data_IF_948636950255
#
_entry.id   IF_948636950255
#
_cell.length_a   1.000
_cell.length_b   1.000
_cell.length_c   1.000
_cell.angle_alpha   90.00
_cell.angle_beta   90.00
_cell.angle_gamma   90.00
#
_symmetry.space_group_name_H-M   'P 1'
#
loop_
_entity.id
_entity.type
_entity.pdbx_description
1 polymer ?
#
# COMPACT_ATOMS: atom_id res chain seq x y z
N UNK A 1 -33.28 -26.98 59.79
CA UNK A 1 -33.34 -27.56 58.04
C UNK A 1 -32.72 -26.03 57.24
N UNK A 2 -32.28 -26.27 56.02
CA UNK A 2 -31.41 -25.51 55.00
C UNK A 2 -32.69 -24.97 53.97
N UNK A 3 -32.43 -23.59 53.82
CA UNK A 3 -33.02 -22.99 52.51
C UNK A 3 -32.51 -21.45 52.52
N UNK A 4 -31.44 -21.26 51.92
CA UNK A 4 -31.05 -21.14 50.02
C UNK A 4 -31.53 -19.78 49.73
N UNK A 5 -30.20 -18.91 49.95
CA UNK A 5 -30.57 -17.39 49.28
C UNK A 5 -30.29 -17.72 47.74
N UNK A 6 -31.06 -17.41 46.89
CA UNK A 6 -31.08 -17.01 45.69
C UNK A 6 -30.51 -15.72 45.33
N UNK A 7 -29.33 -15.98 44.91
CA UNK A 7 -28.77 -14.59 44.38
C UNK A 7 -28.82 -14.75 43.22
N UNK A 8 -30.01 -13.53 42.46
CA UNK A 8 -30.28 -13.40 41.08
C UNK A 8 -28.75 -12.62 40.75
N UNK A 9 -27.64 -13.09 39.71
CA UNK A 9 -26.64 -12.52 39.60
C UNK A 9 -27.20 -11.85 37.84
N UNK A 10 -27.18 -10.79 38.29
CA UNK A 10 -27.76 -9.70 37.25
C UNK A 10 -26.34 -9.84 36.41
N UNK A 11 -26.18 -10.67 35.56
CA UNK A 11 -24.97 -10.25 34.64
C UNK A 11 -25.43 -9.02 33.41
N UNK A 12 -24.86 -7.94 33.99
CA UNK A 12 -25.09 -6.59 33.18
C UNK A 12 -23.60 -6.98 31.95
N UNK A 13 -24.66 -7.32 31.41
CA UNK A 13 -24.10 -7.57 30.03
C UNK A 13 -23.50 -6.27 29.18
N UNK A 14 -22.33 -5.81 29.23
CA UNK A 14 -21.83 -4.44 28.63
C UNK A 14 -22.26 -4.39 27.37
N UNK A 15 -23.00 -4.33 26.60
CA UNK A 15 -22.82 -3.82 25.39
C UNK A 15 -21.76 -2.69 24.96
N UNK A 16 -20.50 -3.14 24.77
CA UNK A 16 -19.49 -1.82 24.45
C UNK A 16 -19.83 -2.06 23.34
N UNK A 17 -20.46 -1.64 22.55
CA UNK A 17 -20.30 -1.07 21.50
C UNK A 17 -19.10 -0.12 20.85
N UNK A 18 -18.33 -0.92 20.41
CA UNK A 18 -16.65 -0.42 20.32
C UNK A 18 -17.35 0.99 19.47
N UNK A 19 -17.14 2.17 19.84
CA UNK A 19 -17.54 3.25 19.07
C UNK A 19 -16.15 3.17 18.25
N UNK A 20 -16.26 2.97 16.74
CA UNK A 20 -15.15 3.60 16.26
C UNK A 20 -14.20 4.82 16.33
N UNK A 21 -13.33 4.92 16.82
CA UNK A 21 -13.02 6.10 17.54
C UNK A 21 -12.67 6.84 16.17
N UNK A 22 -13.30 8.28 16.16
CA UNK A 22 -13.15 9.07 15.43
C UNK A 22 -11.92 9.70 14.40
N UNK A 23 -11.73 9.76 13.48
CA UNK A 23 -10.40 9.82 12.58
C UNK A 23 -9.71 11.17 13.35
N UNK A 24 -9.70 11.51 14.26
CA UNK A 24 -8.96 12.49 14.68
C UNK A 24 -8.41 11.81 16.40
N UNK A 25 -8.83 10.50 17.12
CA UNK A 25 -8.48 10.43 18.56
C UNK A 25 -7.48 8.86 17.99
N UNK A 26 -6.10 9.35 17.89
CA UNK A 26 -5.26 8.31 18.04
C UNK A 26 -5.57 7.00 19.28
N UNK A 27 -5.89 5.68 18.50
CA UNK A 27 -5.56 4.43 19.17
C UNK A 27 -4.82 4.56 20.24
N UNK A 28 -5.20 3.68 21.70
CA UNK A 28 -4.41 2.91 22.61
C UNK A 28 -2.65 2.29 21.85
N UNK A 29 -3.27 1.77 20.77
CA UNK A 29 -1.71 1.06 20.33
C UNK A 29 -0.90 2.39 19.66
N UNK A 30 0.60 2.08 19.83
CA UNK A 30 1.15 3.17 19.66
C UNK A 30 1.30 3.06 18.04
N UNK A 31 1.42 1.69 17.31
CA UNK A 31 1.98 1.52 15.87
C UNK A 31 0.57 1.69 15.05
N UNK A 32 -0.59 1.60 15.57
CA UNK A 32 -1.84 1.83 14.87
C UNK A 32 -1.58 2.60 13.66
N UNK A 33 -2.02 2.22 12.07
CA UNK A 33 -2.22 3.16 10.73
C UNK A 33 -3.08 3.01 10.65
N UNK A 34 -3.55 4.83 10.49
CA UNK A 34 -4.57 5.44 9.60
C UNK A 34 -4.62 5.16 8.17
N UNK A 35 -5.64 3.74 8.13
CA UNK A 35 -5.91 4.10 6.80
C UNK A 35 -7.46 5.08 5.90
N UNK A 36 -6.71 5.01 4.64
CA UNK A 36 -8.00 5.35 3.49
C UNK A 36 -8.56 3.90 2.91
N UNK A 37 -9.08 3.97 2.69
CA UNK A 37 -10.60 2.77 2.22
C UNK A 37 -11.07 2.79 1.38
N UNK A 38 -11.26 4.45 0.58
CA UNK A 38 -12.29 4.87 -0.31
C UNK A 38 -12.04 5.87 -0.28
N UNK A 39 -12.80 6.13 -1.07
CA UNK A 39 -13.53 7.42 -1.93
C UNK A 39 -13.87 8.82 -0.77
N UNK A 40 -14.97 8.02 0.22
CA UNK A 40 -15.96 8.95 0.53
C UNK A 40 -15.11 9.88 1.49
N UNK A 41 -14.91 11.21 2.56
CA UNK A 41 -14.59 11.48 3.24
C UNK A 41 -14.75 10.54 4.67
N UNK A 42 -15.59 10.12 5.22
CA UNK A 42 -15.80 9.35 6.33
C UNK A 42 -14.95 7.94 5.92
N UNK A 43 -14.47 7.12 5.12
CA UNK A 43 -13.66 6.05 4.70
C UNK A 43 -12.42 6.15 4.79
N UNK A 44 -12.56 6.47 6.36
CA UNK A 44 -10.85 6.56 7.11
C UNK A 44 -10.97 5.44 8.33
N UNK A 45 -10.46 4.98 8.52
CA UNK A 45 -10.03 4.09 9.70
C UNK A 45 -8.90 4.43 10.64
N UNK A 46 -8.60 3.86 11.85
CA UNK A 46 -7.51 3.41 12.70
C UNK A 46 -7.14 1.92 12.60
N UNK A 47 -6.46 1.20 12.42
CA UNK A 47 -6.19 -0.05 12.46
C UNK A 47 -5.27 -0.65 13.08
N UNK A 48 -4.97 -1.99 13.65
CA UNK A 48 -3.40 -2.22 14.33
C UNK A 48 -2.81 -2.55 12.96
N UNK A 49 -1.53 -2.91 13.30
CA UNK A 49 -0.58 -3.77 11.94
C UNK A 49 -1.20 -5.40 11.96
N UNK A 50 -1.70 -5.51 12.96
CA UNK A 50 -1.96 -7.60 13.34
C UNK A 50 -3.61 -7.33 12.41
N UNK A 51 -4.15 -6.39 12.68
CA UNK A 51 -5.42 -6.55 12.34
C UNK A 51 -5.62 -6.07 10.94
N UNK A 52 -4.74 -5.58 10.21
CA UNK A 52 -4.38 -5.05 8.60
C UNK A 52 -3.63 -6.03 8.33
N UNK A 53 -2.71 -6.96 8.29
CA UNK A 53 -1.90 -8.59 8.44
C UNK A 53 -3.11 -9.32 8.49
N UNK A 54 -3.62 -9.88 9.35
CA UNK A 54 -4.67 -10.57 9.52
C UNK A 54 -5.72 -10.17 8.01
N UNK A 55 -6.75 -9.39 7.65
CA UNK A 55 -7.23 -8.77 6.74
C UNK A 55 -6.74 -9.06 5.47
N UNK A 56 -5.37 -8.59 4.80
CA UNK A 56 -4.73 -8.45 3.91
C UNK A 56 -3.96 -10.13 3.37
N UNK A 57 -3.61 -10.44 4.59
CA UNK A 57 -2.61 -11.45 4.27
C UNK A 57 -3.04 -13.24 4.99
N UNK A 58 -3.99 -12.89 5.31
CA UNK A 58 -4.86 -14.32 5.64
C UNK A 58 -6.31 -14.00 5.28
N UNK A 59 -6.90 -15.38 4.94
CA UNK A 59 -8.18 -15.54 4.54
C UNK A 59 -8.98 -15.74 5.45
N UNK A 60 -9.60 -14.42 5.86
CA UNK A 60 -10.87 -14.23 6.56
C UNK A 60 -12.11 -14.92 5.35
N UNK A 61 -12.92 -15.88 6.31
CA UNK A 61 -14.20 -16.28 5.79
C UNK A 61 -14.99 -15.65 5.88
N UNK A 62 -15.80 -14.51 5.36
CA UNK A 62 -16.50 -13.55 5.22
C UNK A 62 -18.03 -13.77 5.05
N UNK A 63 -18.17 -15.16 4.61
CA UNK A 63 -19.19 -16.19 5.12
C UNK A 63 -19.89 -16.21 5.92
N UNK A 64 -18.99 -16.63 7.48
CA UNK A 64 -19.58 -16.60 8.64
C UNK A 64 -20.26 -15.40 9.27
N UNK A 65 -20.26 -14.39 8.69
CA UNK A 65 -20.65 -12.86 9.25
C UNK A 65 -19.43 -12.43 9.78
N UNK A 66 -19.01 -11.26 9.98
CA UNK A 66 -18.61 -10.39 10.43
C UNK A 66 -18.23 -10.81 12.16
N UNK A 67 -19.57 -10.78 12.75
CA UNK A 67 -19.33 -11.43 14.01
C UNK A 67 -18.38 -12.30 14.91
N UNK A 68 -19.14 -13.62 13.96
CA UNK A 68 -18.21 -14.61 13.98
C UNK A 68 -16.37 -14.49 13.37
N UNK A 69 -16.66 -13.96 12.49
CA UNK A 69 -15.00 -13.27 12.33
C UNK A 69 -14.20 -12.99 13.62
N UNK A 70 -14.91 -11.66 14.26
CA UNK A 70 -14.32 -11.48 14.77
C UNK A 70 -14.35 -11.61 16.05
N UNK A 71 -14.96 -12.49 16.79
CA UNK A 71 -15.31 -13.76 17.74
C UNK A 71 -14.04 -14.76 17.12
N UNK A 72 -13.88 -15.00 16.13
CA UNK A 72 -12.58 -16.08 16.11
C UNK A 72 -10.98 -15.40 15.82
N UNK A 73 -11.19 -14.11 16.10
CA UNK A 73 -10.06 -13.02 15.61
C UNK A 73 -10.12 -11.62 16.71
N UNK A 74 -9.04 -12.24 17.87
CA UNK A 74 -9.17 -10.73 18.91
C UNK A 74 -8.74 -9.65 18.15
N UNK A 75 -7.82 -9.88 16.94
CA UNK A 75 -6.99 -8.80 16.22
C UNK A 75 -8.24 -7.46 15.86
N UNK A 76 -9.13 -8.12 15.47
CA UNK A 76 -9.91 -7.51 15.00
C UNK A 76 -11.08 -6.62 15.73
N UNK A 77 -10.63 -6.62 17.07
CA UNK A 77 -11.58 -6.05 17.94
C UNK A 77 -11.46 -4.14 18.02
N UNK A 78 -12.67 -3.96 17.84
CA UNK A 78 -12.92 -2.45 17.47
C UNK A 78 -12.68 -2.25 15.76
N UNK A 79 -12.73 -2.89 15.05
CA UNK A 79 -12.30 -2.92 13.66
C UNK A 79 -14.09 -2.85 12.66
N UNK A 80 -14.27 -2.01 12.40
CA UNK A 80 -15.51 -1.65 11.67
C UNK A 80 -15.77 -2.72 10.70
N UNK A 81 -16.82 -3.25 10.61
CA UNK A 81 -17.42 -3.96 9.63
C UNK A 81 -17.38 -3.33 8.24
N UNK A 82 -17.50 -2.31 8.16
CA UNK A 82 -16.93 -1.44 6.70
C UNK A 82 -15.52 -2.12 6.29
N UNK A 83 -14.81 -2.35 7.29
CA UNK A 83 -13.12 -2.27 6.96
C UNK A 83 -13.10 -3.84 7.10
N UNK A 84 -13.86 -4.93 7.89
CA UNK A 84 -13.70 -6.17 7.73
C UNK A 84 -13.96 -6.41 6.25
N UNK A 85 -15.39 -6.41 6.16
CA UNK A 85 -15.63 -6.82 4.71
C UNK A 85 -15.41 -6.43 3.52
N UNK A 86 -14.45 -5.12 3.74
CA UNK A 86 -13.64 -4.37 2.23
C UNK A 86 -12.45 -5.41 2.46
N UNK A 87 -11.60 -5.28 3.47
CA UNK A 87 -9.95 -5.47 3.21
C UNK A 87 -10.38 -7.10 3.13
N UNK A 88 -10.91 -7.99 4.22
CA UNK A 88 -10.68 -9.64 4.06
C UNK A 88 -11.49 -9.90 2.49
N UNK A 89 -12.16 -9.59 2.17
CA UNK A 89 -12.89 -9.80 0.57
C UNK A 89 -11.40 -10.03 -0.41
N UNK A 90 -11.14 -10.93 -0.74
CA UNK A 90 -10.12 -11.36 -1.23
C UNK A 90 -11.04 -12.25 -2.62
N UNK A 91 -12.57 -12.27 -3.05
CA UNK A 91 -13.02 -12.94 -4.10
C UNK A 91 -13.00 -11.94 -4.84
N UNK A 92 -13.30 -10.43 -4.95
CA UNK A 92 -13.07 -9.31 -5.02
C UNK A 92 -12.25 -8.21 -4.56
N UNK A 93 -10.41 -8.82 -5.22
CA UNK A 93 -9.88 -7.80 -4.56
C UNK A 93 -9.79 -6.29 -5.13
N UNK A 94 -10.69 -5.65 -4.35
CA UNK A 94 -11.17 -4.47 -4.43
C UNK A 94 -9.80 -3.62 -4.44
N UNK A 95 -10.51 -2.18 -4.69
CA UNK A 95 -9.61 -0.90 -4.31
C UNK A 95 -8.86 -0.84 -3.11
N UNK A 96 -7.58 -1.64 -2.48
CA UNK A 96 -6.96 -1.72 -1.65
C UNK A 96 -7.18 -0.75 -0.11
N UNK A 97 -5.64 0.36 0.39
CA UNK A 97 -6.25 1.35 1.13
C UNK A 97 -5.34 1.62 0.95
N UNK A 98 -4.65 3.11 1.36
CA UNK A 98 -4.07 3.91 1.13
C UNK A 98 -3.21 4.32 2.78
N UNK A 99 -2.16 4.30 3.64
CA UNK A 99 -1.53 4.25 5.10
C UNK A 99 -1.55 5.85 4.62
N UNK A 100 -2.38 6.52 5.14
CA UNK A 100 -1.97 8.07 5.79
C UNK A 100 -1.65 8.10 7.16
N UNK A 101 -1.33 7.93 7.62
CA UNK A 101 -0.88 7.93 9.05
C UNK A 101 0.44 9.13 9.42
N UNK A 102 1.08 9.32 8.25
CA UNK A 102 2.01 10.32 8.01
C UNK A 102 1.56 11.44 7.19
N UNK A 103 0.27 11.45 7.15
CA UNK A 103 0.01 12.30 6.14
C UNK A 103 -1.22 13.62 6.51
N UNK A 104 -0.56 14.33 7.52
CA UNK A 104 -1.68 15.04 8.11
C UNK A 104 -2.44 16.10 7.42
N UNK A 105 -2.12 16.62 6.56
CA UNK A 105 -3.08 17.24 5.27
C UNK A 105 -3.91 16.12 4.18
N UNK A 106 -3.21 14.91 4.72
CA UNK A 106 -4.71 14.06 3.94
C UNK A 106 -5.82 13.83 5.09
N UNK A 107 -5.41 14.25 6.17
CA UNK A 107 -6.18 13.85 7.43
C UNK A 107 -7.60 15.56 7.26
N UNK A 108 -7.28 16.31 6.76
CA UNK A 108 -7.82 17.92 6.87
C UNK A 108 -8.47 18.39 5.66
N UNK A 109 -7.86 17.71 4.46
CA UNK A 109 -8.02 18.32 3.20
C UNK A 109 -9.74 17.23 2.81
N UNK A 110 -10.38 17.95 2.73
CA UNK A 110 -11.21 17.60 1.73
C UNK A 110 -11.01 17.82 0.55
N UNK A 111 -10.59 16.66 -0.56
CA UNK A 111 -9.88 16.34 -2.05
C UNK A 111 -11.53 16.54 -2.29
N UNK A 112 -11.75 18.17 -2.52
CA UNK A 112 -11.66 18.26 -4.15
C UNK A 112 -11.22 17.47 -5.08
N UNK A 113 -11.53 16.37 -5.30
CA UNK A 113 -11.11 15.51 -6.38
C UNK A 113 -11.44 16.20 -7.55
N UNK A 114 -10.89 17.06 -7.65
CA UNK A 114 -10.26 17.74 -9.14
C UNK A 114 -10.80 17.08 -9.97
N UNK A 115 -11.59 17.11 -11.05
CA UNK A 115 -12.80 16.23 -11.77
C UNK A 115 -11.47 15.84 -12.70
N UNK A 116 -11.59 14.12 -13.08
CA UNK A 116 -10.60 13.17 -13.06
C UNK A 116 -10.02 13.68 -14.70
N UNK A 117 -8.64 14.36 -14.69
CA UNK A 117 -7.93 15.13 -15.25
C UNK A 117 -8.50 14.51 -17.37
N UNK A 118 -8.98 15.30 -17.76
CA UNK A 118 -9.22 15.18 -19.43
C UNK A 118 -8.10 14.65 -20.08
N UNK A 119 -7.81 12.89 -20.18
CA UNK A 119 -6.70 12.69 -20.67
C UNK A 119 -7.63 13.00 -22.23
N UNK A 120 -6.20 13.14 -23.35
CA UNK A 120 -6.23 13.44 -24.66
C UNK A 120 -7.12 11.68 -24.87
N UNK A 121 -8.30 12.09 -25.20
CA UNK A 121 -8.81 10.89 -25.91
C UNK A 121 -8.10 9.68 -27.09
N UNK A 122 -7.34 10.88 -27.67
CA UNK A 122 -6.06 10.43 -28.63
C UNK A 122 -5.02 10.39 -28.39
N UNK A 123 -3.78 9.80 -28.62
CA UNK A 123 -2.15 10.45 -28.80
C UNK A 123 -2.70 10.33 -30.00
N UNK A 124 -1.92 12.02 -30.65
CA UNK A 124 -1.79 12.65 -31.99
C UNK A 124 -0.02 12.33 -32.33
N UNK A 125 0.75 10.91 -32.61
CA UNK A 125 2.17 10.24 -32.72
C UNK A 125 2.51 11.86 -33.92
N UNK A 126 2.00 12.21 -34.57
CA UNK A 126 2.32 13.06 -35.45
C UNK A 126 2.61 14.54 -34.52
N UNK A 127 2.26 15.16 -33.43
CA UNK A 127 2.25 15.72 -32.32
C UNK A 127 3.60 16.08 -31.77
N UNK A 128 4.66 14.61 -31.57
CA UNK A 128 5.03 14.45 -31.20
C UNK A 128 6.46 13.86 -32.21
N UNK A 129 6.64 14.07 -32.87
CA UNK A 129 7.70 13.13 -34.03
C UNK A 129 8.58 12.42 -33.16
N UNK A 130 9.59 13.03 -32.02
CA UNK A 130 10.69 12.84 -31.27
C UNK A 130 10.03 11.28 -30.81
N UNK A 131 8.71 10.91 -30.37
CA UNK A 131 8.40 9.78 -29.79
C UNK A 131 8.57 8.61 -30.49
N UNK A 132 8.78 8.88 -32.07
CA UNK A 132 8.95 7.73 -32.83
C UNK A 132 10.61 6.97 -32.65
N UNK A 133 11.55 8.28 -32.36
CA UNK A 133 12.56 7.72 -31.88
C UNK A 133 12.48 7.15 -30.54
N UNK A 134 11.99 7.37 -29.40
CA UNK A 134 11.79 7.21 -28.16
C UNK A 134 11.39 5.59 -28.26
N UNK A 135 10.19 5.03 -28.88
CA UNK A 135 10.10 4.09 -29.01
C UNK A 135 10.38 2.94 -29.41
N UNK A 136 11.59 3.32 -30.50
CA UNK A 136 12.78 2.38 -31.49
C UNK A 136 13.58 2.13 -30.23
N UNK A 137 14.27 2.96 -29.42
CA UNK A 137 15.09 3.24 -28.53
C UNK A 137 14.78 2.23 -27.29
N UNK A 138 13.15 1.69 -26.84
CA UNK A 138 12.86 0.71 -26.03
C UNK A 138 13.44 -0.67 -26.22
N UNK A 139 14.26 -1.65 -25.37
CA UNK A 139 14.61 -2.95 -25.56
C UNK A 139 13.97 -3.92 -24.84
N UNK A 140 13.47 -4.71 -25.56
CA UNK A 140 12.29 -5.95 -25.27
C UNK A 140 13.44 -6.92 -24.25
N UNK A 141 14.80 -6.83 -24.63
CA UNK A 141 15.71 -7.78 -23.80
C UNK A 141 16.17 -7.22 -22.62
N UNK A 142 16.57 -6.30 -22.81
CA UNK A 142 16.95 -4.87 -21.91
C UNK A 142 15.37 -5.27 -20.62
N UNK A 143 14.44 -5.28 -21.00
CA UNK A 143 12.90 -4.87 -20.32
C UNK A 143 13.31 -6.45 -19.48
N UNK A 144 13.66 -7.21 -20.03
CA UNK A 144 13.27 -8.60 -19.61
C UNK A 144 14.41 -9.17 -18.62
N UNK A 145 15.79 -8.48 -18.71
CA UNK A 145 17.10 -8.61 -18.05
C UNK A 145 17.04 -8.10 -16.98
N UNK A 146 16.02 -6.70 -16.81
CA UNK A 146 15.98 -6.20 -15.78
C UNK A 146 14.73 -7.06 -14.47
N UNK A 147 13.48 -7.56 -15.47
CA UNK A 147 12.85 -8.81 -14.73
C UNK A 147 13.61 -9.57 -14.04
N UNK A 148 14.55 -10.17 -14.96
CA UNK A 148 15.06 -11.34 -14.45
C UNK A 148 16.03 -10.81 -13.33
N UNK A 149 16.83 -9.67 -13.32
CA UNK A 149 17.64 -9.24 -11.91
C UNK A 149 17.05 -8.97 -10.84
N UNK A 150 15.67 -8.94 -10.77
CA UNK A 150 15.11 -8.11 -9.56
C UNK A 150 13.79 -9.49 -9.33
N UNK A 151 14.01 -10.37 -10.34
CA UNK A 151 12.37 -11.68 -9.87
C UNK A 151 13.75 -12.87 -9.39
N UNK A 152 15.11 -12.96 -9.64
CA UNK A 152 15.95 -14.44 -9.42
C UNK A 152 17.39 -13.34 -8.75
N UNK A 153 17.72 -12.39 -8.52
CA UNK A 153 18.87 -12.24 -7.75
C UNK A 153 18.36 -12.06 -6.39
N UNK A 154 17.24 -11.86 -6.13
CA UNK A 154 16.98 -11.82 -4.63
C UNK A 154 15.27 -12.64 -3.91
N UNK A 155 15.88 -13.39 -3.23
CA UNK A 155 14.77 -14.42 -2.58
C UNK A 155 13.35 -13.83 -2.56
N UNK A 156 13.64 -12.39 -1.89
CA UNK A 156 12.39 -11.39 -1.84
C UNK A 156 12.92 -10.06 -1.74
N UNK A 157 11.85 -8.95 -2.33
CA UNK A 157 12.22 -7.57 -2.12
C UNK A 157 11.23 -7.12 -1.07
N UNK A 158 10.95 -8.01 -0.28
CA UNK A 158 9.96 -7.25 0.81
C UNK A 158 10.45 -6.02 1.71
N UNK A 159 9.74 -5.06 1.82
CA UNK A 159 10.27 -3.93 2.51
C UNK A 159 10.81 -3.77 3.66
N UNK A 160 10.27 -4.85 4.40
CA UNK A 160 10.77 -5.63 5.89
C UNK A 160 12.18 -6.61 5.92
N UNK A 161 12.65 -6.88 4.92
CA UNK A 161 13.48 -7.90 4.49
C UNK A 161 14.89 -6.87 5.12
N UNK A 162 15.96 -7.99 5.62
CA UNK A 162 16.67 -7.56 6.18
C UNK A 162 17.71 -7.17 4.80
N UNK A 163 17.57 -7.98 3.91
CA UNK A 163 18.29 -7.44 2.12
C UNK A 163 17.11 -6.74 1.40
N UNK A 164 16.22 -5.99 2.54
CA UNK A 164 15.49 -5.03 1.44
C UNK A 164 15.88 -3.73 0.56
N UNK A 165 17.09 -2.91 1.49
CA UNK A 165 17.74 -2.31 0.95
C UNK A 165 18.99 -2.40 -0.61
N UNK A 166 19.19 -3.89 -0.85
CA UNK A 166 19.96 -4.11 -1.93
C UNK A 166 19.38 -4.09 -3.57
N UNK A 167 17.85 -4.74 -3.33
CA UNK A 167 17.51 -3.78 -4.81
C UNK A 167 17.20 -2.78 -4.97
N UNK A 168 16.87 -1.98 -4.14
CA UNK A 168 17.13 -0.41 -4.25
C UNK A 168 18.72 -0.11 -4.62
N UNK A 169 19.50 -0.20 -3.76
CA UNK A 169 21.58 0.33 -4.11
C UNK A 169 21.12 -0.22 -6.17
N UNK A 170 20.59 -1.81 -6.04
CA UNK A 170 20.88 -1.35 -7.50
C UNK A 170 20.31 -1.24 -8.62
N UNK A 171 18.61 -0.67 -8.35
CA UNK A 171 17.80 0.52 -8.90
C UNK A 171 18.43 1.94 -9.22
N UNK A 172 19.31 2.16 -7.96
CA UNK A 172 20.02 3.66 -8.18
C UNK A 172 21.29 3.32 -8.79
N UNK A 173 21.65 2.40 -9.11
CA UNK A 173 23.06 2.26 -9.68
C UNK A 173 22.88 2.25 -11.34
N UNK A 174 21.58 1.72 -12.02
CA UNK A 174 20.68 1.72 -13.25
C UNK A 174 20.57 2.76 -13.22
N UNK A 175 19.89 3.96 -12.76
CA UNK A 175 19.48 5.21 -12.43
C UNK A 175 20.63 6.16 -12.30
N UNK A 176 21.42 5.84 -11.69
CA UNK A 176 23.22 7.01 -12.19
C UNK A 176 23.73 6.60 -13.27
N UNK A 177 23.78 5.15 -13.82
CA UNK A 177 24.12 5.21 -15.37
C UNK A 177 23.59 5.86 -16.10
N UNK A 178 22.20 5.77 -15.92
CA UNK A 178 20.93 6.84 -16.84
C UNK A 178 21.32 8.38 -17.35
N UNK A 179 21.01 9.02 -16.06
CA UNK A 179 20.80 10.08 -15.46
C UNK A 179 21.93 10.88 -14.64
N UNK A 180 23.30 10.25 -14.40
CA UNK A 180 24.32 10.53 -13.57
C UNK A 180 24.08 11.07 -12.22
N UNK A 181 24.97 10.92 -11.37
CA UNK A 181 25.09 10.57 -9.84
C UNK A 181 24.11 11.90 -9.03
N UNK A 182 24.73 12.87 -9.73
CA UNK A 182 24.09 14.37 -9.42
C UNK A 182 22.53 14.22 -9.25
N UNK A 183 22.26 13.79 -10.11
CA UNK A 183 20.35 13.63 -10.22
C UNK A 183 19.88 12.34 -10.08
N UNK A 184 20.41 11.60 -9.17
CA UNK A 184 19.84 10.37 -8.14
C UNK A 184 20.36 10.76 -6.60
N UNK A 185 18.88 10.13 -5.91
CA UNK A 185 19.05 10.43 -4.76
C UNK A 185 17.53 9.22 -3.85
N UNK A 186 18.54 8.87 -2.71
CA UNK A 186 17.62 8.32 -1.80
C UNK A 186 17.32 8.40 -0.96
N UNK A 187 15.38 8.29 -0.57
CA UNK A 187 14.61 8.83 0.53
C UNK A 187 14.60 7.42 1.50
N UNK A 188 15.66 7.76 2.77
CA UNK A 188 15.03 6.43 3.81
C UNK A 188 13.55 6.37 4.51
N UNK A 189 13.24 5.39 4.87
CA UNK A 189 11.93 5.21 4.91
C UNK A 189 11.72 4.60 6.57
N UNK A 190 10.80 4.59 6.89
CA UNK A 190 11.06 3.91 8.79
C UNK A 190 11.63 2.27 8.77
N UNK A 191 11.21 1.70 7.64
CA UNK A 191 11.65 0.26 6.82
C UNK A 191 12.93 0.18 6.41
N UNK A 192 13.00 -0.77 5.94
CA UNK A 192 15.03 -0.91 5.56
C UNK A 192 14.66 -0.83 3.98
N UNK A 193 14.06 -0.69 3.57
CA UNK A 193 14.16 -0.54 1.88
C UNK A 193 13.64 1.17 1.92
N UNK A 194 14.77 1.69 1.12
CA UNK A 194 14.50 2.93 0.68
C UNK A 194 14.01 2.99 -0.64
N UNK A 195 13.27 4.60 -0.64
CA UNK A 195 12.78 4.83 -2.31
C UNK A 195 14.23 5.58 -3.06
N UNK A 196 14.19 5.26 -4.16
CA UNK A 196 15.16 5.65 -5.17
C UNK A 196 14.86 6.82 -6.11
N UNK A 197 15.27 7.96 -6.47
CA UNK A 197 14.55 8.74 -7.06
C UNK A 197 15.42 9.47 -8.17
N UNK A 198 15.17 9.37 -9.77
CA UNK A 198 15.97 9.93 -10.61
C UNK A 198 15.31 11.45 -11.08
N UNK A 199 16.20 12.19 -11.47
CA UNK A 199 15.33 13.51 -11.78
C UNK A 199 15.98 13.97 -13.33
N UNK A 200 15.28 14.04 -14.46
CA UNK A 200 15.77 14.79 -15.58
C UNK A 200 15.61 16.02 -15.46
N UNK A 201 16.64 16.92 -15.03
CA UNK A 201 16.14 18.28 -15.33
C UNK A 201 16.09 19.30 -15.67
N UNK A 202 15.00 19.88 -15.87
CA UNK A 202 14.34 21.11 -16.44
C UNK A 202 15.78 21.64 -17.60
N UNK A 203 15.77 21.21 -18.78
CA UNK A 203 16.62 22.63 -19.57
C UNK A 203 16.90 23.48 -19.20
N UNK A 204 17.85 24.16 -19.13
CA UNK A 204 18.21 25.79 -19.08
C UNK A 204 17.85 26.43 -19.52
N UNK A 205 16.88 27.77 -18.80
CA UNK A 205 16.42 28.89 -19.30
C UNK A 205 14.78 28.34 -19.44
N UNK A 206 14.21 26.63 -19.53
CA UNK A 206 13.09 26.61 -19.27
C UNK A 206 11.89 27.64 -18.15
N UNK A 207 11.08 27.82 -18.46
CA UNK A 207 9.80 28.85 -17.91
C UNK A 207 8.84 27.46 -17.79
N UNK A 208 8.65 26.62 -18.22
CA UNK A 208 8.26 25.62 -17.52
C UNK A 208 8.27 24.91 -16.20
N UNK A 209 6.99 25.22 -15.30
CA UNK A 209 7.28 24.66 -13.51
C UNK A 209 6.44 23.05 -13.44
N UNK A 210 5.90 22.38 -14.72
CA UNK A 210 5.13 21.16 -15.04
C UNK A 210 6.34 20.48 -14.37
N UNK A 211 5.71 19.15 -13.29
CA UNK A 211 6.50 18.13 -13.00
C UNK A 211 5.72 17.09 -13.28
N UNK A 212 6.46 16.20 -14.15
CA UNK A 212 5.60 14.78 -14.64
C UNK A 212 6.74 13.44 -13.62
N UNK A 213 5.75 12.92 -12.72
CA UNK A 213 6.17 12.12 -12.06
C UNK A 213 6.20 10.42 -12.97
N UNK A 214 7.23 10.06 -12.68
CA UNK A 214 6.89 8.05 -13.39
C UNK A 214 7.27 7.43 -12.67
N UNK A 215 6.22 6.38 -11.78
CA UNK A 215 6.51 5.92 -10.70
C UNK A 215 6.01 4.04 -10.65
N UNK A 216 6.63 3.69 -9.94
CA UNK A 216 6.71 1.85 -9.73
C UNK A 216 7.25 1.53 -8.47
N UNK A 217 6.39 0.51 -7.79
CA UNK A 217 7.07 -0.09 -6.58
C UNK A 217 7.82 -1.07 -6.72
N UNK A 218 8.91 -1.11 -5.79
CA UNK A 218 9.98 -1.94 -5.89
C UNK A 218 9.90 -3.50 -4.94
N UNK A 219 8.94 -3.43 -4.25
CA UNK A 219 8.76 -4.30 -2.76
C UNK A 219 8.49 -5.76 -3.44
N UNK A 220 8.46 -6.73 -3.55
CA UNK A 220 7.68 -8.04 -3.38
C UNK A 220 7.16 -8.86 -2.53
N UNK A 221 5.81 -9.43 -2.34
CA UNK A 221 5.43 -10.18 -1.36
C UNK A 221 4.69 -11.28 -1.47
N UNK A 222 4.70 -12.80 -0.61
CA UNK A 222 4.08 -13.35 -0.58
C UNK A 222 3.22 -13.87 0.66
N UNK A 223 3.00 -12.46 1.23
CA UNK A 223 2.18 -12.12 2.96
C UNK A 223 3.08 -11.41 3.95
N UNK A 224 3.08 -12.09 4.68
CA UNK A 224 3.39 -11.56 6.47
C UNK A 224 5.34 -11.87 6.22
N UNK A 225 5.32 -13.44 5.34
CA UNK A 225 7.15 -13.13 5.61
C UNK A 225 7.94 -12.60 4.73
N UNK A 226 8.65 -12.20 5.65
CA UNK A 226 10.10 -11.31 5.16
C UNK A 226 11.47 -11.86 4.50
N UNK A 227 11.23 -13.48 4.94
CA UNK A 227 12.03 -14.22 4.46
C UNK A 227 11.85 -15.37 2.64
N UNK A 228 10.98 -15.72 2.36
CA UNK A 228 9.72 -16.45 1.93
C UNK A 228 10.17 -15.65 0.68
N UNK A 229 10.68 -16.82 -0.42
CA UNK A 229 10.24 -16.90 -1.54
C UNK A 229 9.60 -15.73 -2.81
N UNK A 230 9.89 -14.64 -3.09
CA UNK A 230 8.86 -13.75 -3.46
C UNK A 230 9.57 -13.31 -4.72
N UNK A 231 9.10 -13.73 -5.90
CA UNK A 231 9.87 -12.94 -6.81
C UNK A 231 9.45 -12.30 -7.72
N UNK A 232 8.33 -12.12 -7.61
CA UNK A 232 7.18 -10.46 -8.14
C UNK A 232 7.59 -10.20 -9.50
N UNK A 233 7.91 -11.21 -10.48
CA UNK A 233 8.31 -10.83 -11.82
C UNK A 233 6.94 -10.12 -12.37
N UNK A 234 5.78 -10.40 -11.84
CA UNK A 234 4.79 -9.81 -12.92
C UNK A 234 3.72 -9.09 -11.94
N UNK A 235 4.32 -8.65 -10.71
CA UNK A 235 3.07 -8.04 -10.12
C UNK A 235 2.93 -6.76 -10.61
N UNK A 236 1.93 -6.69 -11.41
CA UNK A 236 1.70 -5.27 -12.69
C UNK A 236 0.87 -6.39 -13.87
N UNK A 237 0.59 -7.47 -13.70
CA UNK A 237 -0.54 -7.95 -14.57
C UNK A 237 -1.11 -9.12 -13.87
N UNK A 238 -2.37 -9.12 -13.93
CA UNK A 238 -3.40 -10.03 -13.17
C UNK A 238 -2.85 -11.20 -12.54
N UNK A 239 -3.20 -11.43 -10.56
CA UNK A 239 -3.54 -12.39 -9.87
C UNK A 239 -1.51 -12.41 -8.80
N UNK A 240 -1.92 -11.62 -7.68
CA UNK A 240 -0.84 -12.25 -6.72
C UNK A 240 0.32 -11.03 -6.66
N UNK A 241 -0.19 -9.79 -6.02
CA UNK A 241 0.52 -8.66 -5.04
C UNK A 241 -0.20 -7.91 -4.45
N UNK A 242 -0.47 -8.01 -3.17
CA UNK A 242 -0.73 -6.80 -2.45
C UNK A 242 0.13 -5.98 -2.33
N UNK A 243 -0.59 -4.64 -3.59
CA UNK A 243 0.43 -3.00 -3.27
C UNK A 243 0.12 -2.70 -1.85
N UNK A 244 1.55 -2.76 -1.47
CA UNK A 244 1.77 -1.75 -0.02
C UNK A 244 2.21 -0.10 -0.43
N UNK A 245 1.26 0.53 -0.04
CA UNK A 245 1.68 2.09 0.11
C UNK A 245 1.69 2.30 1.20
#
# INVERSE_FOLDING_TARGET
MLAVFAIASVALASLAAAAVPPAGMRPIHPDAHLIKFGFADDQVEWISPAALELLREAHVDLTQGVDAVRAAHPELAGVSDTVINRLGNHTIRGPGFIDITGFEFVRRASFDLEARAVYPTQPTPSKYPALTSMFNSVNAAGLQSTVQTLSNGYTTRHYRSTNAAAPATWIQTQFTNAAGSANVRTIANTFNQPNVIATIPRKAGSTLDEVVILGAHLDSTVGGSTTARAPGADDGKSRSSTQRL
#
